data_IF_347000839311
#
_entry.id   IF_347000839311
#
_cell.length_a   1.000
_cell.length_b   1.000
_cell.length_c   1.000
_cell.angle_alpha   90.00
_cell.angle_beta   90.00
_cell.angle_gamma   90.00
#
_symmetry.space_group_name_H-M   'P 1'
#
loop_
_entity.id
_entity.type
_entity.pdbx_description
1 polymer ?
#
# COMPACT_ATOMS: atom_id res chain seq x y z
N UNK A 1 1.26 13.99 3.08
CA UNK A 1 0.80 12.65 2.71
C UNK A 1 0.34 12.92 1.59
N UNK A 2 0.85 12.15 0.53
CA UNK A 2 0.45 12.16 -0.69
C UNK A 2 -1.35 10.94 -0.95
N UNK A 3 -2.28 11.82 -2.14
CA UNK A 3 -3.79 11.27 -1.93
C UNK A 3 -3.68 10.09 -2.74
N UNK A 4 -3.43 8.91 -2.47
CA UNK A 4 -3.85 7.90 -3.63
C UNK A 4 -5.34 7.55 -4.06
N UNK A 5 -5.66 7.59 -5.49
CA UNK A 5 -6.63 7.49 -6.06
C UNK A 5 -6.17 6.57 -7.13
N UNK A 6 -7.54 5.48 -6.86
CA UNK A 6 -7.71 4.55 -7.75
C UNK A 6 -7.93 4.82 -9.46
N UNK A 7 -6.76 4.57 -9.87
CA UNK A 7 -6.82 5.56 -11.88
C UNK A 7 -7.96 4.39 -12.58
N UNK A 8 -8.81 5.16 -13.55
CA UNK A 8 -9.62 4.56 -14.20
C UNK A 8 -8.88 3.44 -15.04
N UNK A 9 -9.75 2.01 -14.85
CA UNK A 9 -9.22 1.29 -15.86
C UNK A 9 -8.37 0.39 -15.29
N UNK A 10 -7.94 0.03 -14.03
CA UNK A 10 -7.17 -0.63 -13.07
C UNK A 10 -7.86 -1.55 -12.53
N UNK A 11 -7.70 -2.83 -12.20
CA UNK A 11 -8.54 -3.53 -11.34
C UNK A 11 -7.99 -3.10 -9.84
N UNK A 12 -8.68 -3.04 -8.55
CA UNK A 12 -8.61 -2.92 -7.53
C UNK A 12 -7.54 -3.78 -6.75
N UNK A 13 -7.29 -5.15 -7.41
CA UNK A 13 -6.21 -5.95 -7.24
C UNK A 13 -4.75 -5.15 -7.87
N UNK A 14 -4.56 -4.63 -8.98
CA UNK A 14 -3.44 -4.44 -9.27
C UNK A 14 -3.02 -2.80 -8.55
N UNK A 15 -4.33 -2.50 -8.63
CA UNK A 15 -3.64 -1.09 -7.54
C UNK A 15 -3.27 -1.26 -6.39
N UNK A 16 -3.54 -2.13 -5.53
CA UNK A 16 -3.14 -2.50 -4.56
C UNK A 16 -1.56 -3.06 -4.72
N UNK A 17 -1.22 -4.11 -5.56
CA UNK A 17 0.03 -4.55 -6.07
C UNK A 17 1.08 -3.47 -6.38
N UNK A 18 0.13 -2.57 -6.93
CA UNK A 18 1.72 -1.40 -7.30
C UNK A 18 2.12 -0.26 -5.84
N UNK A 19 0.65 -0.34 -4.92
CA UNK A 19 1.03 0.53 -3.88
C UNK A 19 1.74 0.31 -2.97
N UNK A 20 1.92 -1.54 -2.95
CA UNK A 20 3.01 -2.33 -2.20
C UNK A 20 4.31 -2.26 -2.45
N UNK A 21 4.44 -1.96 -3.77
CA UNK A 21 5.76 -1.92 -4.71
C UNK A 21 6.04 -0.26 -4.13
N UNK A 22 5.59 0.34 -4.70
CA UNK A 22 5.77 2.13 -4.48
C UNK A 22 6.14 2.10 -2.82
N UNK A 23 5.70 1.68 -1.86
CA UNK A 23 6.22 1.41 -0.80
C UNK A 23 7.13 1.31 -0.30
N UNK A 24 7.42 -0.07 -0.77
CA UNK A 24 8.94 -1.02 0.02
C UNK A 24 9.57 -0.41 -1.27
N UNK A 25 9.54 0.54 -2.40
CA UNK A 25 10.50 0.98 -3.02
C UNK A 25 10.73 2.58 -1.97
N UNK A 26 10.29 2.65 -1.62
CA UNK A 26 9.85 4.47 -0.81
C UNK A 26 11.15 3.42 0.44
N UNK A 27 10.39 3.10 1.26
CA UNK A 27 11.47 2.46 2.56
C UNK A 27 12.43 1.80 2.49
N UNK A 28 12.61 1.29 1.17
CA UNK A 28 14.78 0.72 0.94
C UNK A 28 15.10 2.38 0.67
N UNK A 29 14.21 2.83 -0.12
CA UNK A 29 15.05 4.83 0.11
C UNK A 29 15.16 5.11 1.34
N UNK A 30 14.54 5.43 1.90
CA UNK A 30 14.81 5.36 3.32
C UNK A 30 15.51 5.04 4.23
N UNK A 31 15.75 3.91 3.79
CA UNK A 31 16.57 3.10 4.56
C UNK A 31 18.22 3.11 4.60
N UNK A 32 18.49 3.39 2.80
CA UNK A 32 19.36 3.27 2.45
C UNK A 32 19.73 1.79 2.08
N UNK A 33 19.16 0.95 2.28
CA UNK A 33 19.58 -0.69 1.94
C UNK A 33 18.09 -1.45 1.91
N UNK A 34 18.07 -2.08 0.80
CA UNK A 34 17.07 -3.51 -0.09
C UNK A 34 16.76 -4.16 1.31
N UNK A 35 15.79 -3.68 2.29
CA UNK A 35 14.97 -4.36 3.43
C UNK A 35 13.71 -4.95 3.33
N UNK A 36 13.08 -4.67 2.44
CA UNK A 36 11.74 -4.89 1.93
C UNK A 36 11.96 -5.43 0.20
N UNK A 37 10.97 -6.03 -0.18
CA UNK A 37 10.87 -6.75 -1.38
C UNK A 37 10.20 -5.67 -2.28
N UNK A 38 10.91 -5.92 -3.60
CA UNK A 38 10.01 -4.77 -4.63
C UNK A 38 8.56 -5.46 -5.62
N UNK A 39 8.90 -6.68 -5.24
CA UNK A 39 8.10 -8.31 -5.72
C UNK A 39 7.20 -7.81 -4.85
N UNK A 40 5.74 -7.44 -5.14
CA UNK A 40 4.71 -7.85 -4.48
C UNK A 40 3.87 -8.82 -4.30
N UNK A 41 4.19 -10.19 -5.02
CA UNK A 41 3.43 -10.98 -4.38
C UNK A 41 3.93 -11.74 -3.38
N UNK A 42 5.63 -10.76 -2.59
CA UNK A 42 6.18 -11.34 -1.48
C UNK A 42 5.71 -10.87 -0.43
N UNK A 43 4.28 -10.54 -0.47
CA UNK A 43 3.55 -9.91 0.32
C UNK A 43 2.19 -10.64 0.91
N UNK A 44 2.11 -10.71 2.06
CA UNK A 44 0.90 -11.58 2.65
C UNK A 44 0.09 -10.47 2.93
N UNK A 45 -1.14 -10.31 2.49
CA UNK A 45 -2.21 -9.41 3.54
C UNK A 45 -2.21 -9.66 4.56
N UNK A 46 -1.98 -8.96 5.57
CA UNK A 46 -2.65 -9.68 7.16
C UNK A 46 -3.30 -8.61 8.36
N UNK A 47 -4.08 -7.61 7.72
CA UNK A 47 -4.75 -7.47 8.00
C UNK A 47 -5.30 -5.65 7.48
N UNK A 48 -6.86 -5.30 8.17
CA UNK A 48 -6.89 -3.87 7.75
C UNK A 48 -7.76 -3.33 8.97
N UNK A 49 -7.30 -1.82 8.91
CA UNK A 49 -8.46 -0.37 10.14
C UNK A 49 -8.68 0.41 9.10
N UNK A 50 -10.47 0.32 9.67
CA UNK A 50 -10.80 1.63 8.69
C UNK A 50 -11.32 2.49 9.87
N UNK A 51 -10.99 3.99 9.23
CA UNK A 51 -11.53 5.45 9.50
C UNK A 51 -12.22 5.94 8.79
N UNK A 52 -13.00 7.40 9.15
CA UNK A 52 -13.73 7.82 8.49
C UNK A 52 -13.42 8.25 7.32
N UNK A 53 -12.22 8.54 6.61
CA UNK A 53 -11.59 9.32 5.47
C UNK A 53 -10.59 8.27 4.80
N UNK A 54 -10.08 7.18 5.42
CA UNK A 54 -9.26 6.51 4.82
C UNK A 54 -9.70 5.16 5.50
N UNK A 55 -8.87 3.96 4.80
CA UNK A 55 -8.59 2.28 4.82
C UNK A 55 -7.13 2.16 5.12
N UNK A 56 -6.46 1.42 6.06
CA UNK A 56 -5.44 1.24 6.31
C UNK A 56 -5.42 -0.31 5.76
N UNK A 57 -4.25 -0.96 5.30
CA UNK A 57 -3.96 -1.79 4.57
C UNK A 57 -2.82 -2.73 5.37
N UNK A 58 -2.63 -3.26 5.93
CA UNK A 58 -1.35 -3.67 6.20
C UNK A 58 -1.04 -5.54 5.77
N UNK A 59 0.18 -5.38 5.25
CA UNK A 59 1.29 -6.08 4.48
C UNK A 59 2.45 -7.03 5.42
N UNK A 60 2.76 -7.78 5.14
CA UNK A 60 3.77 -8.84 5.70
C UNK A 60 4.77 -8.97 4.64
N UNK A 61 5.98 -9.07 4.45
CA UNK A 61 6.83 -9.08 3.62
C UNK A 61 7.69 -10.33 4.16
N UNK A 62 7.33 -11.57 3.73
CA UNK A 62 7.39 -12.84 3.41
C UNK A 62 9.43 -12.90 3.95
N UNK A 63 10.00 -12.15 3.06
CA UNK A 63 11.33 -12.00 3.50
C UNK A 63 12.52 -11.17 4.36
N UNK A 64 11.72 -10.35 4.65
CA UNK A 64 11.92 -9.22 5.92
C UNK A 64 11.38 -9.33 7.34
N UNK A 65 10.23 -10.81 6.89
CA UNK A 65 9.11 -10.78 8.54
C UNK A 65 8.54 -9.12 8.80
N UNK A 66 8.93 -7.75 8.13
CA UNK A 66 8.19 -6.52 8.41
C UNK A 66 6.90 -6.41 7.66
N UNK A 67 6.91 -5.16 8.62
CA UNK A 67 5.23 -4.82 7.66
C UNK A 67 5.21 -3.44 6.94
N UNK A 68 4.64 -3.88 6.20
CA UNK A 68 4.55 -2.51 5.45
C UNK A 68 2.74 -2.05 5.63
N UNK A 69 2.44 -1.06 5.94
CA UNK A 69 0.98 -0.16 5.36
C UNK A 69 0.65 0.49 4.32
N UNK A 70 -0.30 0.45 3.78
CA UNK A 70 -0.82 1.26 2.84
C UNK A 70 -2.05 2.07 2.98
N UNK A 71 -2.18 3.28 2.90
CA UNK A 71 -3.39 4.03 3.85
C UNK A 71 -3.91 4.56 1.95
N UNK A 72 -5.27 4.16 2.11
CA UNK A 72 -6.08 4.12 0.86
C UNK A 72 -7.05 5.18 1.00
N UNK A 73 -7.61 6.16 0.80
CA UNK A 73 -8.14 7.49 1.24
C UNK A 73 -9.61 7.31 0.67
N UNK A 74 -10.92 7.07 1.66
CA UNK A 74 -12.24 6.93 0.71
C UNK A 74 -12.63 8.08 0.13
N UNK A 75 -13.10 8.16 -0.81
CA UNK A 75 -13.10 9.14 -2.16
C UNK A 75 -14.15 9.66 -1.35
N UNK A 76 -14.18 11.13 -0.71
CA UNK A 76 -15.57 11.81 -0.21
C UNK A 76 -15.70 12.52 -1.91
N UNK A 77 -16.96 11.86 -2.29
CA UNK A 77 -17.60 12.31 -3.19
C UNK A 77 -18.01 14.35 -2.90
N UNK A 78 -17.38 15.43 -3.36
CA UNK A 78 -17.64 16.39 -3.33
C UNK A 78 -19.45 16.54 -3.41
N UNK A 79 -19.73 15.79 -4.42
CA UNK A 79 -21.27 16.45 -4.88
C UNK A 79 -22.60 15.04 -4.24
N UNK A 80 -22.46 14.69 -3.09
CA UNK A 80 -23.61 14.09 -2.68
C UNK A 80 -24.44 15.18 -2.10
#
# INVERSE_FOLDING_TARGET
MEKLTQPAGMSPADFIKNEIRKKAIEKNGQLGVKYYSENPDEYDFIGNSQFEDHFLMIFRCSRSYSSLTIRVNRRLNPNS
#
